data_IF_618953171214
#
_entry.id   IF_618953171214
#
_cell.length_a   1.000
_cell.length_b   1.000
_cell.length_c   1.000
_cell.angle_alpha   90.00
_cell.angle_beta   90.00
_cell.angle_gamma   90.00
#
_symmetry.space_group_name_H-M   'P 1'
#
loop_
_entity.id
_entity.type
_entity.pdbx_description
1 polymer ?
#
# COMPACT_ATOMS: atom_id res chain seq x y z
N UNK A 1 -12.51 6.06 10.72
CA UNK A 1 -13.79 4.94 11.37
C UNK A 1 -14.82 5.56 12.16
N UNK A 2 -15.12 6.90 12.27
CA UNK A 2 -16.51 6.82 12.69
C UNK A 2 -17.36 7.18 11.54
N UNK A 3 -16.94 7.49 10.12
CA UNK A 3 -17.86 7.34 8.80
C UNK A 3 -17.84 6.03 8.29
N UNK A 4 -17.26 5.81 8.26
CA UNK A 4 -16.80 4.20 7.83
C UNK A 4 -18.16 3.27 9.21
N UNK A 5 -18.09 3.48 10.36
CA UNK A 5 -18.69 2.81 11.60
C UNK A 5 -20.20 3.02 10.94
N UNK A 6 -20.44 4.42 10.62
CA UNK A 6 -21.74 4.81 10.04
C UNK A 6 -22.37 4.29 8.96
N UNK A 7 -21.69 4.31 8.14
CA UNK A 7 -21.91 3.88 7.18
C UNK A 7 -21.72 2.14 6.96
N UNK A 8 -21.78 1.69 7.86
CA UNK A 8 -21.83 0.20 8.06
C UNK A 8 -23.26 -0.03 8.86
N UNK A 9 -22.98 0.35 9.73
CA UNK A 9 -24.69 0.61 10.46
C UNK A 9 -25.67 0.91 9.45
N UNK A 10 -25.99 1.83 8.87
CA UNK A 10 -26.56 2.02 7.71
C UNK A 10 -26.91 0.80 7.15
N UNK A 11 -25.93 0.64 6.20
CA UNK A 11 -25.76 -0.83 5.57
C UNK A 11 -26.45 -1.75 6.35
N UNK A 12 -26.31 -2.50 7.77
CA UNK A 12 -27.08 -2.63 8.48
C UNK A 12 -28.23 -3.02 8.83
N UNK A 13 -28.83 -1.43 9.00
CA UNK A 13 -30.18 -1.35 9.12
C UNK A 13 -31.19 -1.79 7.93
N UNK A 14 -30.38 -1.00 6.64
CA UNK A 14 -31.23 -1.18 5.24
C UNK A 14 -31.19 -2.47 5.08
N UNK A 15 -30.25 -4.11 5.45
CA UNK A 15 -30.25 -5.53 5.15
C UNK A 15 -31.12 -5.82 5.79
N UNK A 16 -31.23 -5.68 7.13
CA UNK A 16 -32.37 -6.49 8.36
C UNK A 16 -33.55 -6.12 8.08
N UNK A 17 -33.74 -4.47 8.55
CA UNK A 17 -35.14 -4.08 8.48
C UNK A 17 -35.67 -3.40 7.05
N UNK A 18 -34.99 -3.30 5.69
CA UNK A 18 -35.28 -2.94 4.60
C UNK A 18 -35.23 -1.15 4.62
N UNK A 19 -34.85 -0.28 5.63
CA UNK A 19 -35.41 1.04 5.78
C UNK A 19 -33.81 1.45 5.01
N UNK A 20 -34.05 2.39 3.98
CA UNK A 20 -32.68 3.59 3.46
C UNK A 20 -32.70 4.67 4.19
N UNK A 21 -32.12 4.61 4.87
CA UNK A 21 -31.50 5.94 5.54
C UNK A 21 -30.96 6.96 4.78
N UNK A 22 -29.80 6.17 3.44
CA UNK A 22 -29.34 6.91 2.51
C UNK A 22 -30.17 7.05 0.84
N UNK A 23 -30.11 7.78 0.04
CA UNK A 23 -30.78 7.58 -1.34
C UNK A 23 -30.09 6.78 -2.15
N UNK A 24 -28.78 6.98 -2.02
CA UNK A 24 -27.61 6.03 -2.66
C UNK A 24 -26.64 5.48 -2.07
N UNK A 25 -27.32 4.43 -1.39
CA UNK A 25 -26.71 2.74 -0.49
C UNK A 25 -26.65 1.78 -1.62
N UNK A 26 -25.10 1.62 -2.05
CA UNK A 26 -24.73 0.18 -2.52
C UNK A 26 -25.44 -0.34 -2.31
N UNK A 27 -25.64 -2.28 -3.15
CA UNK A 27 -26.36 -3.23 -2.71
C UNK A 27 -25.22 -3.89 -1.63
N UNK A 28 -25.96 -4.63 -1.02
CA UNK A 28 -25.06 -6.02 0.29
C UNK A 28 -24.29 -6.87 -0.90
N UNK A 29 -24.79 -7.30 -1.37
CA UNK A 29 -24.11 -8.27 -2.27
C UNK A 29 -23.16 -7.79 -2.87
N UNK A 30 -23.34 -6.27 -3.77
CA UNK A 30 -22.65 -5.89 -4.87
C UNK A 30 -21.11 -4.84 -3.59
N UNK A 31 -21.53 -4.79 -2.02
CA UNK A 31 -20.55 -4.39 -1.26
C UNK A 31 -19.45 -5.49 -0.55
N UNK A 32 -20.20 -6.84 -0.61
CA UNK A 32 -19.38 -8.01 -0.42
C UNK A 32 -18.90 -8.89 -1.74
N UNK A 33 -19.25 -8.02 -2.81
CA UNK A 33 -18.11 -8.50 -4.05
C UNK A 33 -17.32 -7.75 -4.11
N UNK A 34 -17.08 -6.54 -4.04
CA UNK A 34 -16.03 -5.62 -4.21
C UNK A 34 -15.19 -5.76 -3.10
N UNK A 35 -15.43 -6.48 -1.58
CA UNK A 35 -14.73 -6.92 -0.53
C UNK A 35 -13.58 -8.08 -0.93
N UNK A 36 -14.60 -8.64 -1.54
CA UNK A 36 -14.27 -10.57 -1.97
C UNK A 36 -12.98 -10.11 -2.63
N UNK A 37 -13.30 -9.64 -3.74
CA UNK A 37 -12.25 -9.19 -4.44
C UNK A 37 -10.98 -8.45 -4.36
N UNK A 38 -11.19 -7.71 -3.33
CA UNK A 38 -10.16 -7.20 -2.73
C UNK A 38 -9.35 -8.19 -1.55
N UNK A 39 -10.00 -8.80 -0.89
CA UNK A 39 -9.82 -10.17 0.06
C UNK A 39 -8.35 -11.05 -0.99
N UNK A 40 -9.09 -11.59 -2.06
CA UNK A 40 -8.23 -12.51 -2.61
C UNK A 40 -7.33 -11.79 -3.29
N UNK A 41 -7.16 -10.74 -3.91
CA UNK A 41 -6.12 -9.86 -4.51
C UNK A 41 -5.31 -9.68 -3.06
N UNK A 42 -5.44 -9.38 -1.86
CA UNK A 42 -4.51 -9.09 -0.97
C UNK A 42 -3.99 -10.18 -0.35
N UNK A 43 -4.48 -11.55 -0.18
CA UNK A 43 -4.02 -12.99 -0.33
C UNK A 43 -2.95 -13.13 -0.92
N UNK A 44 -2.79 -12.68 -2.15
CA UNK A 44 -1.77 -12.67 -3.30
C UNK A 44 -0.67 -12.01 -2.60
N UNK A 45 -0.85 -11.20 -2.17
CA UNK A 45 -0.10 -9.67 -2.09
C UNK A 45 0.95 -10.34 -1.11
N UNK A 46 1.40 -10.98 -0.27
CA UNK A 46 2.20 -11.60 0.52
C UNK A 46 3.05 -12.40 0.11
N UNK A 47 2.36 -13.35 -0.75
CA UNK A 47 3.36 -14.82 -1.62
C UNK A 47 4.11 -13.54 -2.34
N UNK A 48 3.40 -12.86 -3.13
CA UNK A 48 3.78 -12.01 -4.36
C UNK A 48 5.44 -11.20 -3.89
N UNK A 49 5.12 -10.53 -2.42
CA UNK A 49 5.92 -9.84 -1.53
C UNK A 49 7.47 -10.77 -1.31
N UNK A 50 6.56 -12.02 -1.82
CA UNK A 50 7.82 -13.21 -0.64
C UNK A 50 8.94 -13.49 -1.84
N UNK A 51 8.44 -13.67 -3.24
CA UNK A 51 8.43 -13.95 -4.47
C UNK A 51 9.40 -12.88 -5.15
N UNK A 52 8.96 -11.43 -5.04
CA UNK A 52 9.98 -10.53 -5.41
C UNK A 52 11.03 -10.17 -4.55
N UNK A 53 10.96 -10.39 -2.86
CA UNK A 53 12.05 -10.45 -2.21
C UNK A 53 13.17 -11.26 -2.49
N UNK A 54 12.08 -12.28 -2.88
CA UNK A 54 13.37 -13.60 -3.25
C UNK A 54 14.20 -13.44 -4.64
N UNK A 55 13.37 -12.81 -6.06
CA UNK A 55 14.01 -12.55 -6.75
C UNK A 55 14.70 -11.10 -6.87
N UNK A 56 14.57 -10.38 -6.56
CA UNK A 56 15.18 -9.13 -6.28
C UNK A 56 16.12 -8.86 -5.24
N UNK A 57 16.53 -9.98 -4.63
CA UNK A 57 17.15 -9.97 -3.12
C UNK A 57 19.07 -9.09 -3.43
N UNK A 58 19.03 -9.41 -4.76
CA UNK A 58 20.46 -8.90 -4.78
C UNK A 58 20.51 -7.45 -5.31
N UNK A 59 19.73 -7.46 -5.78
CA UNK A 59 19.62 -5.85 -6.23
C UNK A 59 18.68 -4.98 -4.66
N UNK A 60 18.19 -5.39 -4.14
CA UNK A 60 17.84 -4.88 -2.60
C UNK A 60 19.07 -4.55 -1.66
N UNK A 61 20.31 -5.67 -1.57
CA UNK A 61 21.13 -5.75 -0.85
C UNK A 61 22.19 -4.39 -1.63
N UNK A 62 22.37 -4.84 -2.95
CA UNK A 62 22.98 -3.39 -3.80
C UNK A 62 22.59 -1.97 -3.36
N UNK A 63 20.85 -1.78 -3.48
CA UNK A 63 19.80 -0.69 -2.81
C UNK A 63 20.81 -0.27 -1.21
N UNK A 64 20.65 -1.25 -0.23
CA UNK A 64 20.92 -0.90 0.77
C UNK A 64 21.72 -0.55 1.25
N UNK A 65 23.10 -1.22 1.03
CA UNK A 65 24.46 -1.00 0.91
C UNK A 65 24.65 0.52 0.21
N UNK A 66 24.03 1.09 -0.72
CA UNK A 66 24.56 2.03 -1.64
C UNK A 66 23.86 3.61 -0.92
N UNK A 67 23.14 3.09 0.12
CA UNK A 67 22.02 4.27 1.14
C UNK A 67 22.18 3.83 2.33
N UNK A 68 23.10 2.82 2.82
CA UNK A 68 23.51 2.66 4.05
C UNK A 68 22.74 2.32 5.18
N UNK A 69 21.66 1.73 4.99
CA UNK A 69 20.58 0.88 5.55
C UNK A 69 20.42 -0.66 5.81
N UNK A 70 19.71 -1.02 7.28
CA UNK A 70 19.58 -2.04 7.66
C UNK A 70 18.72 -3.25 6.54
N UNK A 71 18.51 -4.11 6.66
CA UNK A 71 18.08 -5.40 5.81
C UNK A 71 16.59 -5.03 6.20
N UNK A 72 15.86 -4.73 7.63
CA UNK A 72 14.78 -4.74 7.56
C UNK A 72 14.02 -3.79 6.88
N UNK A 73 14.89 -2.24 6.67
CA UNK A 73 14.42 -0.79 5.84
C UNK A 73 14.76 -1.37 4.07
N UNK A 74 15.45 -2.21 4.23
CA UNK A 74 15.45 -2.71 2.74
C UNK A 74 14.59 -3.32 2.05
N UNK A 75 13.98 -4.30 3.40
CA UNK A 75 12.60 -4.99 2.75
C UNK A 75 11.42 -3.81 3.17
N UNK A 76 11.20 -3.26 3.73
CA UNK A 76 10.35 -1.99 4.23
C UNK A 76 9.83 -1.20 2.49
N UNK A 77 10.91 -1.40 1.74
CA UNK A 77 11.00 -0.13 0.33
C UNK A 77 10.28 -1.21 -0.41
N UNK A 78 9.99 -2.93 -0.49
CA UNK A 78 9.02 -3.62 -1.46
C UNK A 78 7.88 -3.83 -0.28
N UNK A 79 8.26 -3.58 0.93
CA UNK A 79 7.08 -4.09 1.91
C UNK A 79 5.84 -2.47 1.23
N UNK A 80 6.47 -1.70 1.12
CA UNK A 80 5.48 -0.54 1.00
C UNK A 80 4.89 -0.55 -0.38
N UNK A 81 5.63 -1.56 -1.46
CA UNK A 81 4.96 -1.80 -2.87
C UNK A 81 3.49 -2.35 -2.36
N UNK A 82 3.25 -3.27 -1.41
CA UNK A 82 2.09 -4.07 -1.24
C UNK A 82 1.38 -3.45 -0.38
N UNK A 83 1.68 -2.44 1.12
CA UNK A 83 0.87 -2.16 1.93
C UNK A 83 1.55 -1.51 2.86
N UNK A 84 1.36 -0.65 3.61
CA UNK A 84 1.57 0.13 4.71
C UNK A 84 2.06 -0.94 6.27
N UNK A 85 1.06 -1.78 6.08
CA UNK A 85 0.92 -2.49 7.19
C UNK A 85 2.19 -3.09 7.66
N UNK A 86 2.60 -3.60 6.95
CA UNK A 86 4.27 -4.27 6.82
C UNK A 86 5.24 -3.79 7.05
N UNK A 87 5.14 -2.25 6.57
CA UNK A 87 6.43 -1.26 6.43
C UNK A 87 5.93 -1.12 8.55
N UNK A 88 5.02 -0.63 8.49
CA UNK A 88 4.54 -0.11 10.43
C UNK A 88 4.93 -1.50 11.43
N UNK A 89 4.90 -2.60 10.82
CA UNK A 89 5.21 -4.08 11.75
C UNK A 89 6.87 -3.73 12.06
N UNK A 90 7.84 -3.99 10.67
CA UNK A 90 9.22 -4.16 11.30
C UNK A 90 9.75 -2.48 11.36
N UNK A 91 8.92 -1.42 11.53
CA UNK A 91 9.18 -0.04 11.66
C UNK A 91 9.97 0.82 12.80
N UNK A 92 9.74 -0.55 14.04
CA UNK A 92 10.70 -0.22 15.18
C UNK A 92 12.48 -0.76 14.77
N UNK A 93 12.09 -1.63 14.17
CA UNK A 93 13.88 -2.30 13.82
C UNK A 93 14.25 -1.64 12.35
N UNK A 94 14.05 -0.46 11.40
CA UNK A 94 14.59 -0.21 10.71
C UNK A 94 15.23 0.98 11.33
N UNK A 95 16.60 1.97 10.72
CA UNK A 95 17.71 2.19 11.11
C UNK A 95 17.06 3.95 10.76
N UNK A 96 17.84 5.38 11.48
CA UNK A 96 17.30 6.30 11.12
C UNK A 96 16.73 6.82 9.85
N UNK A 97 17.57 6.53 8.65
CA UNK A 97 17.74 6.59 7.53
C UNK A 97 17.04 5.39 6.88
N UNK A 98 16.23 4.53 7.00
CA UNK A 98 15.42 3.83 6.66
C UNK A 98 14.14 4.32 7.49
N UNK A 99 13.85 4.50 8.32
CA UNK A 99 12.85 4.71 8.59
C UNK A 99 12.00 6.03 7.47
N UNK A 100 12.91 7.25 7.67
CA UNK A 100 12.53 8.01 6.93
C UNK A 100 12.41 7.77 5.14
N UNK A 101 13.51 6.91 4.81
CA UNK A 101 12.89 6.65 3.30
C UNK A 101 11.64 5.83 3.16
N UNK A 102 11.79 4.89 4.28
CA UNK A 102 10.15 4.26 3.80
C UNK A 102 9.37 5.20 4.34
N UNK A 103 9.22 6.02 5.41
CA UNK A 103 7.90 6.84 5.70
C UNK A 103 7.50 7.53 4.10
N UNK A 104 8.80 8.23 3.55
CA UNK A 104 8.26 8.99 2.34
C UNK A 104 7.46 8.19 0.94
N UNK A 105 8.31 6.88 1.00
CA UNK A 105 7.44 5.65 0.05
C UNK A 105 6.19 5.04 0.58
N UNK A 106 6.16 5.16 1.78
CA UNK A 106 4.79 5.25 2.13
C UNK A 106 3.50 5.49 1.84
N UNK A 107 3.52 7.48 1.52
CA UNK A 107 2.74 8.06 1.03
C UNK A 107 2.50 7.96 -0.41
N UNK A 108 3.79 7.81 -1.22
CA UNK A 108 3.50 7.88 -3.02
C UNK A 108 3.58 6.36 -3.72
N UNK A 109 4.00 5.25 -2.90
CA UNK A 109 4.03 3.45 -3.36
C UNK A 109 3.01 2.88 -2.65
N UNK A 110 2.73 3.15 -1.63
CA UNK A 110 1.34 2.40 -0.60
C UNK A 110 0.55 1.93 -1.81
N UNK A 111 0.43 0.66 -1.58
CA UNK A 111 -0.69 -0.79 -2.41
C UNK A 111 -0.63 -0.17 -3.91
N UNK A 112 0.60 -0.10 -4.54
CA UNK A 112 0.68 -0.21 -5.93
C UNK A 112 0.52 -1.60 -6.61
N UNK A 113 0.82 -2.75 -5.57
CA UNK A 113 0.72 -3.86 -5.90
C UNK A 113 -0.26 -4.52 -4.80
N UNK A 114 -0.88 -3.94 -4.55
CA UNK A 114 -2.10 -4.35 -3.13
C UNK A 114 -3.80 -3.54 -3.43
N UNK A 115 -4.29 -3.28 -2.22
CA UNK A 115 -6.00 -3.20 -1.93
C UNK A 115 -6.34 -2.36 -2.97
N UNK A 116 -5.55 -1.21 -3.50
CA UNK A 116 -5.83 -0.24 -4.07
C UNK A 116 -5.61 -0.49 -5.97
N UNK A 117 -4.61 -1.50 -6.24
CA UNK A 117 -4.82 -2.18 -7.54
C UNK A 117 -5.35 -2.63 -7.84
N UNK A 118 -5.88 -4.11 -6.91
CA UNK A 118 -7.16 -4.71 -6.76
C UNK A 118 -8.04 -3.43 -6.94
N UNK A 119 -8.87 -2.31 -5.84
CA UNK A 119 -9.88 -1.87 -6.43
C UNK A 119 -9.75 -1.76 -7.58
N UNK A 120 -8.80 -0.87 -8.66
CA UNK A 120 -9.22 -0.17 -9.84
C UNK A 120 -9.03 -1.64 -10.74
N UNK A 121 -8.35 -2.32 -10.86
CA UNK A 121 -8.78 -3.61 -11.57
C UNK A 121 -10.03 -4.03 -11.59
N UNK A 122 -10.76 -4.31 -10.36
CA UNK A 122 -12.44 -4.33 -10.24
C UNK A 122 -13.34 -3.71 -11.16
N UNK A 123 -12.60 -1.97 -10.97
CA UNK A 123 -14.01 -0.99 -11.59
C UNK A 123 -13.72 -0.13 -12.64
N UNK A 124 -12.45 -0.32 -13.00
CA UNK A 124 -11.63 0.67 -14.90
C UNK A 124 -10.39 -0.25 -15.07
N UNK A 125 -10.24 -1.48 -15.03
CA UNK A 125 -9.32 -1.75 -15.82
C UNK A 125 -8.41 -1.51 -16.14
N UNK A 126 -9.05 -0.62 -17.55
CA UNK A 126 -8.21 0.11 -18.39
C UNK A 126 -7.04 1.41 -17.99
N UNK A 127 -7.23 1.71 -16.55
CA UNK A 127 -6.50 2.57 -16.22
C UNK A 127 -5.49 1.97 -14.82
N UNK A 128 -5.01 0.83 -15.14
CA UNK A 128 -4.46 -0.14 -14.42
C UNK A 128 -2.93 0.47 -14.41
N UNK A 129 -2.19 0.55 -16.09
CA UNK A 129 -1.31 0.91 -16.09
C UNK A 129 -0.70 2.17 -16.07
N UNK A 130 -1.82 3.28 -15.92
CA UNK A 130 -1.63 4.89 -15.21
C UNK A 130 -1.58 4.95 -13.67
N UNK A 131 -2.51 3.94 -13.28
CA UNK A 131 -2.09 4.26 -11.85
C UNK A 131 -0.65 3.49 -11.33
N UNK A 132 -0.61 2.54 -11.88
CA UNK A 132 1.19 1.78 -11.79
C UNK A 132 2.36 2.83 -11.49
N UNK A 133 1.93 3.59 -13.01
CA UNK A 133 3.41 4.44 -13.98
C UNK A 133 3.08 5.98 -12.90
N UNK A 134 2.05 6.21 -12.52
CA UNK A 134 1.55 7.29 -11.83
C UNK A 134 2.21 7.56 -9.94
N UNK A 135 1.66 6.36 -9.38
CA UNK A 135 2.10 5.98 -8.12
C UNK A 135 3.81 5.41 -8.24
N UNK A 136 4.53 4.37 -9.10
CA UNK A 136 6.29 4.31 -9.36
C UNK A 136 6.77 5.81 -9.40
N UNK A 137 6.36 6.75 -10.53
CA UNK A 137 6.87 7.91 -10.58
C UNK A 137 6.88 8.82 -9.34
N UNK A 138 6.02 9.39 -8.60
CA UNK A 138 5.58 9.78 -7.45
C UNK A 138 6.45 8.74 -6.17
N UNK A 139 6.85 7.50 -6.65
CA UNK A 139 7.88 6.96 -5.34
C UNK A 139 9.07 6.92 -5.86
N UNK A 140 9.39 7.11 -7.02
CA UNK A 140 10.99 7.58 -7.36
C UNK A 140 11.06 8.88 -7.28
N UNK A 141 10.59 9.97 -6.91
CA UNK A 141 10.88 11.19 -7.01
C UNK A 141 10.64 11.53 -5.10
N UNK A 142 9.85 11.01 -4.28
CA UNK A 142 9.81 10.85 -3.06
C UNK A 142 11.34 10.32 -2.20
N UNK A 143 11.52 8.71 -2.94
CA UNK A 143 12.80 8.46 -2.70
C UNK A 143 13.88 9.32 -2.79
N UNK A 144 14.31 9.69 -4.20
CA UNK A 144 15.17 10.93 -4.38
C UNK A 144 15.46 12.23 -3.56
N UNK A 145 14.20 12.36 -3.24
CA UNK A 145 13.99 13.64 -2.07
C UNK A 145 14.64 13.50 -0.92
N UNK A 146 14.32 12.08 -0.45
CA UNK A 146 14.35 11.62 0.93
C UNK A 146 16.16 11.33 0.90
N UNK A 147 16.27 10.67 -0.14
CA UNK A 147 17.87 10.68 0.03
C UNK A 147 18.74 12.20 0.22
N UNK A 148 18.35 13.05 -0.41
CA UNK A 148 18.64 14.56 -0.71
C UNK A 148 18.62 15.11 0.96
N UNK A 149 17.24 14.92 1.20
CA UNK A 149 17.18 15.60 2.46
C UNK A 149 18.23 15.17 3.88
N UNK A 150 18.23 14.10 3.54
CA UNK A 150 19.25 13.14 4.16
C UNK A 150 20.66 13.24 4.18
N UNK A 151 21.16 13.64 3.01
CA UNK A 151 22.79 14.26 2.71
C UNK A 151 22.54 15.20 3.38
N UNK A 152 21.89 16.62 3.34
CA UNK A 152 21.84 17.93 3.97
C UNK A 152 21.73 17.89 5.40
N UNK A 153 21.47 16.85 6.42
CA UNK A 153 21.17 16.42 7.24
C UNK A 153 22.18 15.96 8.04
N UNK A 154 23.65 15.64 6.99
CA UNK A 154 24.43 14.75 7.41
C UNK A 154 26.24 16.11 6.94
N UNK A 155 25.50 16.61 6.25
CA UNK A 155 26.72 17.73 6.19
C UNK A 155 26.75 19.15 7.21
#
# INVERSE_FOLDING_TARGET
>A
MILSSIGLLAQGIYMIFNIKIFKNIISFSEAIEVVGKIAFILGGAYPMISVINKLFYKVLQRIGNKVRTNAFSVTGILANLANNILVFKSFKEMDYRGKIINSSLTVSVAFVFGGQLAFISGIEPSMITAFIVSKLSGGALSFFISLYILKIQEN
#
